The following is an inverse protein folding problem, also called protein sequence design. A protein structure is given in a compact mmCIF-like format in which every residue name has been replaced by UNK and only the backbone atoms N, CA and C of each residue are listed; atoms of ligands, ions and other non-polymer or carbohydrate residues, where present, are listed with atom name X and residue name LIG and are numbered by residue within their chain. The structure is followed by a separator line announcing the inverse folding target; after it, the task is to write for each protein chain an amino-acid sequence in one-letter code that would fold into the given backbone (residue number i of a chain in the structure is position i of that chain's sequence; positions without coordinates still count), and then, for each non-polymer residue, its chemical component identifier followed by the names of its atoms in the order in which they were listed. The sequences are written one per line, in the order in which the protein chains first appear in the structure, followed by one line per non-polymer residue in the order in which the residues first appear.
data_IF_320009796454
#
_entry.id   IF_320009796454
#
_cell.length_a   1.000
_cell.length_b   1.000
_cell.length_c   1.000
_cell.angle_alpha   90.00
_cell.angle_beta   90.00
_cell.angle_gamma   90.00
#
_symmetry.space_group_name_H-M   'P 1'
#
loop_
_entity.id
_entity.type
_entity.pdbx_description
1 polymer ?
#
# COMPACT_ATOMS: atom_id res chain seq x y z
N UNK A 1 23.26 -71.20 12.73
CA UNK A 1 21.41 -70.77 12.73
C UNK A 1 21.30 -70.32 14.03
N UNK A 2 20.47 -69.75 13.43
CA UNK A 2 19.69 -68.01 14.64
C UNK A 2 19.83 -68.02 15.88
N UNK A 3 19.82 -66.97 15.88
CA UNK A 3 18.88 -65.83 16.10
C UNK A 3 19.32 -64.13 16.05
N UNK A 4 18.10 -63.86 15.61
CA UNK A 4 18.21 -62.26 15.71
C UNK A 4 17.85 -61.65 16.85
N UNK A 5 18.42 -60.91 17.93
CA UNK A 5 17.71 -60.01 19.14
C UNK A 5 18.47 -58.53 18.73
N UNK A 6 17.33 -57.80 18.05
CA UNK A 6 17.82 -56.86 17.89
C UNK A 6 17.20 -55.75 19.19
N UNK A 7 17.93 -55.71 19.92
CA UNK A 7 17.46 -54.46 21.23
C UNK A 7 18.52 -53.16 21.76
N UNK A 8 18.22 -51.96 21.61
CA UNK A 8 18.32 -51.16 22.11
C UNK A 8 19.25 -49.62 21.40
N UNK A 9 19.39 -49.47 20.34
CA UNK A 9 19.27 -47.91 19.80
C UNK A 9 18.92 -46.84 21.10
N UNK A 10 19.86 -45.94 21.23
CA UNK A 10 19.55 -44.78 22.05
C UNK A 10 18.26 -44.12 22.71
N UNK A 11 17.81 -44.43 23.76
CA UNK A 11 16.44 -43.54 23.51
C UNK A 11 16.33 -42.61 23.53
N UNK A 12 15.42 -41.80 22.38
CA UNK A 12 15.51 -40.28 21.90
C UNK A 12 14.44 -40.02 22.97
N UNK A 13 14.55 -39.82 24.09
CA UNK A 13 14.54 -38.36 25.00
C UNK A 13 14.32 -36.98 23.93
N UNK A 14 13.29 -36.97 22.98
CA UNK A 14 12.44 -36.08 22.39
C UNK A 14 12.57 -34.97 23.69
N UNK A 15 13.05 -34.09 24.15
CA UNK A 15 12.97 -32.77 24.25
C UNK A 15 12.08 -32.51 23.80
N UNK A 16 11.02 -31.50 23.87
CA UNK A 16 9.72 -30.27 23.85
C UNK A 16 10.81 -29.28 23.06
N UNK A 17 10.57 -29.24 21.74
CA UNK A 17 11.04 -27.88 20.80
C UNK A 17 10.63 -26.99 21.43
N UNK A 18 11.06 -26.26 22.17
CA UNK A 18 10.39 -24.89 22.59
C UNK A 18 10.74 -23.69 21.69
N UNK A 19 9.55 -23.70 20.98
CA UNK A 19 9.75 -23.06 20.14
C UNK A 19 9.41 -21.34 20.33
N UNK A 20 9.59 -20.03 20.21
CA UNK A 20 9.69 -19.02 20.15
C UNK A 20 9.59 -18.34 19.07
N UNK A 21 8.10 -17.15 19.69
CA UNK A 21 7.26 -16.12 18.37
C UNK A 21 7.88 -15.36 19.07
N UNK A 22 8.94 -14.05 18.46
CA UNK A 22 9.16 -12.83 18.36
C UNK A 22 8.02 -11.96 17.65
N UNK A 23 8.14 -10.66 18.26
CA UNK A 23 7.12 -9.85 17.25
C UNK A 23 7.86 -8.52 17.12
N UNK A 24 7.34 -7.95 15.64
CA UNK A 24 8.25 -6.59 15.98
C UNK A 24 6.38 -5.57 15.67
N UNK A 25 6.24 -5.14 16.68
CA UNK A 25 5.32 -4.54 16.80
C UNK A 25 4.63 -2.88 16.45
N UNK A 26 3.95 -3.42 15.39
CA UNK A 26 3.03 -2.15 14.79
C UNK A 26 1.52 -2.57 15.38
N UNK A 27 0.85 -2.21 16.27
CA UNK A 27 -0.33 -2.62 16.48
C UNK A 27 -1.05 -3.00 14.86
N UNK A 28 -1.54 -2.10 14.04
CA UNK A 28 -2.17 -1.94 12.58
C UNK A 28 -1.29 -2.42 11.49
N UNK A 29 -0.10 -2.95 11.45
CA UNK A 29 0.95 -4.23 10.42
C UNK A 29 1.79 -4.93 11.62
N UNK A 30 1.58 -5.59 12.46
CA UNK A 30 2.04 -7.20 13.36
C UNK A 30 2.74 -7.70 12.50
N UNK A 31 4.48 -7.84 12.04
CA UNK A 31 5.91 -8.57 11.80
C UNK A 31 5.55 -9.45 12.69
N UNK A 32 5.44 -10.58 12.28
CA UNK A 32 5.79 -12.06 13.41
C UNK A 32 7.46 -12.72 13.00
N UNK A 33 7.92 -13.00 13.65
CA UNK A 33 9.15 -13.71 13.66
C UNK A 33 8.87 -15.24 14.24
N UNK A 34 9.28 -16.32 13.05
CA UNK A 34 8.82 -17.34 14.07
C UNK A 34 10.24 -18.24 14.00
N UNK A 35 10.14 -19.15 15.26
CA UNK A 35 11.56 -19.66 15.51
C UNK A 35 13.15 -18.49 15.39
N UNK A 36 12.83 -17.59 15.68
CA UNK A 36 14.13 -17.00 16.27
C UNK A 36 15.27 -17.22 14.60
N UNK A 37 14.88 -16.68 13.68
CA UNK A 37 15.70 -16.64 12.55
C UNK A 37 16.99 -16.24 12.69
N UNK A 38 18.16 -17.12 12.81
CA UNK A 38 19.28 -17.71 13.03
C UNK A 38 20.31 -16.49 11.57
N UNK A 39 19.34 -16.25 10.65
CA UNK A 39 20.05 -15.68 9.48
C UNK A 39 18.74 -14.24 9.25
N UNK A 40 19.25 -13.43 8.84
CA UNK A 40 19.00 -12.31 8.04
C UNK A 40 18.29 -12.35 6.99
N UNK A 41 18.32 -13.31 5.94
CA UNK A 41 17.91 -13.49 4.83
C UNK A 41 16.91 -14.26 5.12
N UNK A 42 16.72 -15.01 5.98
CA UNK A 42 14.99 -15.99 6.22
C UNK A 42 13.90 -14.97 6.33
N UNK A 43 14.33 -13.70 6.91
CA UNK A 43 13.37 -12.76 7.88
C UNK A 43 12.70 -12.12 6.61
N UNK A 44 11.26 -12.29 6.14
CA UNK A 44 10.55 -11.81 5.18
C UNK A 44 9.78 -10.39 5.96
N UNK A 45 10.18 -9.37 5.85
CA UNK A 45 10.05 -8.00 6.47
C UNK A 45 8.59 -7.58 5.76
N UNK A 46 7.56 -7.80 5.97
CA UNK A 46 6.11 -7.05 4.91
C UNK A 46 6.15 -5.94 5.14
N UNK A 47 6.25 -5.37 4.27
CA UNK A 47 5.97 -3.55 4.11
C UNK A 47 4.78 -3.46 4.61
N UNK A 48 5.22 -2.45 5.35
CA UNK A 48 4.02 -1.55 6.57
C UNK A 48 3.05 -1.34 6.03
N UNK A 49 1.93 -2.04 6.49
CA UNK A 49 0.95 -0.55 5.80
C UNK A 49 0.25 0.65 6.71
N UNK A 50 0.63 1.27 5.42
CA UNK A 50 0.49 3.20 6.42
C UNK A 50 -1.17 2.86 7.00
N UNK A 51 -1.35 3.81 7.88
CA UNK A 51 -2.58 4.45 8.05
C UNK A 51 -2.83 5.93 7.47
N UNK A 52 -4.19 5.42 7.24
CA UNK A 52 -4.82 5.92 5.73
C UNK A 52 -5.86 7.41 7.00
N UNK A 53 -5.69 8.30 6.19
CA UNK A 53 -7.22 9.27 6.32
C UNK A 53 -7.32 10.43 5.01
N UNK A 54 -8.33 10.44 4.85
CA UNK A 54 -9.05 10.73 3.61
C UNK A 54 -10.07 12.30 4.26
N UNK A 55 -10.03 13.07 3.59
CA UNK A 55 -11.34 14.47 3.58
C UNK A 55 -11.54 14.70 2.37
N UNK A 56 -12.30 15.38 2.51
CA UNK A 56 -12.89 16.09 0.94
C UNK A 56 -12.71 17.79 1.15
N UNK A 57 -12.15 18.51 0.44
CA UNK A 57 -12.66 19.94 0.07
C UNK A 57 -12.90 20.37 -0.94
N UNK A 58 -12.95 21.65 -1.10
CA UNK A 58 -13.48 22.17 -2.68
C UNK A 58 -12.77 21.53 -3.92
N UNK A 59 -11.06 21.30 -3.66
CA UNK A 59 -10.23 21.00 -4.95
C UNK A 59 -10.45 19.60 -5.16
N UNK A 60 -11.30 18.62 -4.25
CA UNK A 60 -11.01 17.38 -4.31
C UNK A 60 -10.91 16.45 -2.73
N UNK A 61 -9.98 15.07 -3.12
CA UNK A 61 -9.94 14.50 -2.00
C UNK A 61 -8.56 14.92 -1.48
N UNK A 62 -8.38 15.11 -0.37
CA UNK A 62 -6.75 14.99 0.40
C UNK A 62 -6.88 13.79 0.96
N UNK A 63 -5.67 13.01 0.42
CA UNK A 63 -5.17 11.46 1.53
C UNK A 63 -3.91 11.81 2.03
N UNK A 64 -3.94 11.26 2.77
CA UNK A 64 -2.95 10.86 4.18
C UNK A 64 -2.41 10.06 4.58
N UNK A 65 -1.59 9.39 4.40
CA UNK A 65 -0.70 8.17 4.75
C UNK A 65 0.38 8.41 5.44
N UNK A 66 0.19 7.79 6.75
CA UNK A 66 1.37 8.06 7.87
C UNK A 66 2.09 6.34 7.63
N UNK A 67 3.51 6.49 7.57
CA UNK A 67 4.20 5.44 7.55
C UNK A 67 4.94 5.27 8.92
N UNK A 68 4.80 5.04 9.97
CA UNK A 68 5.10 4.84 11.06
C UNK A 68 6.57 4.53 11.37
N UNK A 69 7.36 3.44 10.75
CA UNK A 69 8.47 3.07 10.68
C UNK A 69 9.16 3.60 9.86
N UNK A 70 8.55 4.53 8.57
CA UNK A 70 9.54 5.03 8.25
C UNK A 70 9.75 6.65 8.36
N UNK A 71 9.19 6.82 9.72
CA UNK A 71 8.61 8.41 9.82
C UNK A 71 8.21 9.43 8.88
N UNK A 72 7.27 8.93 7.92
CA UNK A 72 6.80 9.55 6.60
C UNK A 72 5.50 10.02 6.83
N UNK A 73 5.00 11.12 6.73
CA UNK A 73 3.76 11.60 6.38
C UNK A 73 3.79 11.71 4.72
N UNK A 74 2.91 10.85 4.01
CA UNK A 74 2.71 11.14 2.51
C UNK A 74 1.41 12.22 2.25
N UNK A 75 1.37 13.03 1.73
CA UNK A 75 0.10 14.13 1.79
C UNK A 75 -0.13 14.16 0.19
N UNK A 76 -1.50 13.72 -0.09
CA UNK A 76 -1.79 13.77 -1.99
C UNK A 76 -2.89 14.08 -1.48
N UNK A 77 -3.40 15.82 -2.66
CA UNK A 77 -4.48 17.03 -2.25
C UNK A 77 -4.95 16.62 -3.83
N UNK A 78 -5.91 17.33 -4.07
CA UNK A 78 -6.74 17.57 -5.06
C UNK A 78 -6.77 15.83 -6.28
N UNK A 79 -7.24 15.03 -5.37
CA UNK A 79 -7.93 13.42 -5.67
C UNK A 79 -9.12 13.40 -6.22
N UNK A 80 -8.86 12.38 -7.00
CA UNK A 80 -10.43 11.89 -7.56
C UNK A 80 -10.71 10.84 -6.37
N UNK A 81 -12.10 10.60 -6.56
CA UNK A 81 -12.63 9.42 -5.45
C UNK A 81 -11.85 8.19 -5.80
N UNK A 82 -11.69 7.73 -7.46
CA UNK A 82 -11.34 6.72 -7.66
C UNK A 82 -9.78 6.81 -7.81
N UNK A 83 -9.11 8.00 -7.56
CA UNK A 83 -7.30 7.72 -6.99
C UNK A 83 -6.80 7.65 -5.85
N UNK A 84 -7.97 7.87 -4.64
CA UNK A 84 -7.88 7.53 -3.34
C UNK A 84 -7.87 6.25 -3.14
N UNK A 85 -9.61 5.41 -3.98
CA UNK A 85 -9.41 4.05 -3.97
C UNK A 85 -7.64 3.42 -4.87
N UNK A 86 -7.31 3.82 -5.51
CA UNK A 86 -6.35 2.94 -6.42
C UNK A 86 -4.95 3.09 -5.44
N UNK A 87 -4.87 4.60 -4.70
CA UNK A 87 -3.75 4.83 -4.00
C UNK A 87 -3.99 3.51 -2.43
N UNK A 88 -5.41 3.43 -2.00
CA UNK A 88 -5.36 2.54 -0.67
C UNK A 88 -5.25 1.51 -1.51
N UNK A 89 -5.62 0.55 -2.64
CA UNK A 89 -5.50 -0.97 -2.87
C UNK A 89 -4.21 -1.07 -3.32
N UNK A 90 -3.35 -0.14 -3.45
CA UNK A 90 -1.88 -0.08 -3.82
C UNK A 90 -1.29 -0.06 -2.55
N UNK A 91 -0.97 0.95 -1.65
CA UNK A 91 -0.37 0.73 -0.32
C UNK A 91 -0.67 -0.07 0.68
N UNK A 92 -2.15 -0.48 0.39
CA UNK A 92 -3.14 -1.44 1.44
C UNK A 92 -2.90 -0.43 2.42
N UNK A 93 -3.60 -0.81 3.93
CA UNK A 93 -4.52 0.29 4.67
C UNK A 93 -4.09 -0.70 6.18
N UNK A 94 -3.34 0.07 7.61
CA UNK A 94 -3.53 0.03 8.79
C UNK A 94 -4.84 0.20 9.23
N UNK A 95 -5.27 -0.47 10.27
CA UNK A 95 -6.37 -0.38 10.96
C UNK A 95 -6.41 0.91 12.18
N UNK A 96 -6.73 1.87 12.21
CA UNK A 96 -8.27 2.30 11.54
C UNK A 96 -7.94 3.19 10.54
N UNK A 97 -9.19 3.18 9.53
CA UNK A 97 -8.77 4.59 8.26
C UNK A 97 -9.69 5.33 9.28
N UNK A 98 -8.95 7.12 9.36
CA UNK A 98 -9.61 7.90 9.58
C UNK A 98 -10.39 8.14 8.26
N UNK A 99 -11.68 9.32 8.82
CA UNK A 99 -12.35 9.56 7.50
C UNK A 99 -13.11 11.30 8.32
N UNK A 100 -12.98 12.13 7.46
CA UNK A 100 -13.70 13.37 7.44
C UNK A 100 -14.74 13.70 6.71
N UNK A 101 -15.94 12.53 6.89
CA UNK A 101 -16.81 12.54 6.25
C UNK A 101 -17.27 12.54 5.27
N UNK A 102 -15.89 11.69 4.22
CA UNK A 102 -16.25 11.89 2.85
C UNK A 102 -17.32 11.06 2.11
N UNK A 103 -18.51 9.89 2.73
CA UNK A 103 -18.95 9.14 1.70
C UNK A 103 -18.34 7.86 1.10
N UNK A 104 -17.35 8.03 0.78
CA UNK A 104 -16.44 7.37 -0.08
C UNK A 104 -17.08 5.05 0.21
N UNK A 105 -17.83 5.36 -0.14
CA UNK A 105 -18.56 3.51 -0.23
C UNK A 105 -17.69 2.74 -0.26
N UNK A 106 -16.27 2.78 -0.52
CA UNK A 106 -14.65 1.75 -0.70
C UNK A 106 -14.40 1.72 0.52
N UNK A 107 -14.30 2.83 1.34
CA UNK A 107 -13.76 2.83 2.35
C UNK A 107 -13.62 1.29 3.44
N UNK A 108 -12.81 0.95 4.00
CA UNK A 108 -12.93 -0.19 4.87
C UNK A 108 -13.79 -0.39 5.93
N UNK A 109 -14.44 -1.35 6.52
CA UNK A 109 -15.32 -1.20 7.48
C UNK A 109 -14.94 -0.64 9.16
N UNK A 110 -13.32 -0.42 9.13
CA UNK A 110 -12.68 -0.47 9.94
C UNK A 110 -12.55 1.35 10.35
N UNK A 111 -13.35 2.13 9.77
CA UNK A 111 -13.30 3.67 9.70
C UNK A 111 -13.54 3.75 10.84
N UNK A 112 -12.67 5.36 11.22
CA UNK A 112 -13.05 5.99 12.65
C UNK A 112 -13.36 7.58 11.97
N UNK A 113 -14.44 8.01 12.39
CA UNK A 113 -14.57 9.24 12.09
C UNK A 113 -13.24 10.29 12.00
N UNK A 114 -12.56 11.54 11.63
CA UNK A 114 -12.20 12.54 12.35
C UNK A 114 -12.38 13.56 11.97
N UNK A 115 -13.16 14.48 12.43
CA UNK A 115 -14.14 15.70 11.60
C UNK A 115 -13.46 17.17 12.33
N UNK A 116 -13.98 18.00 11.84
CA UNK A 116 -13.98 19.22 12.43
C UNK A 116 -12.03 20.05 11.81
N UNK A 117 -11.36 19.54 10.74
CA UNK A 117 -10.39 19.91 10.94
C UNK A 117 -10.20 20.51 9.02
N UNK A 118 -9.38 22.09 8.77
CA UNK A 118 -8.87 22.21 7.90
C UNK A 118 -7.89 21.70 6.98
N UNK A 119 -7.81 21.72 5.83
CA UNK A 119 -7.15 20.61 4.97
C UNK A 119 -5.69 20.86 5.32
N UNK A 120 -5.22 22.56 6.03
CA UNK A 120 -3.81 22.73 6.24
C UNK A 120 -3.44 21.39 7.71
N UNK A 121 -4.61 21.58 8.91
CA UNK A 121 -3.97 20.99 9.82
C UNK A 121 -4.52 19.25 9.89
N UNK A 122 -5.00 18.74 8.90
CA UNK A 122 -5.63 17.10 9.16
C UNK A 122 -4.48 16.30 8.72
N UNK A 123 -3.43 16.22 8.25
CA UNK A 123 -2.55 15.15 8.34
C UNK A 123 -2.02 15.34 9.56
N UNK A 124 -1.57 16.37 10.52
CA UNK A 124 -1.15 17.02 11.48
C UNK A 124 -1.96 15.72 12.99
N UNK A 125 -3.27 16.29 12.48
CA UNK A 125 -4.26 15.35 13.51
C UNK A 125 -4.63 14.15 13.41
N UNK A 126 -4.49 13.46 12.33
CA UNK A 126 -4.08 12.12 12.12
C UNK A 126 -2.57 11.59 12.24
N UNK A 127 -1.81 12.35 12.35
CA UNK A 127 -0.64 11.45 12.65
C UNK A 127 -0.26 11.76 14.45
N UNK A 128 -1.20 13.09 15.50
CA UNK A 128 -1.48 12.97 16.52
C UNK A 128 -2.30 11.64 16.84
N UNK A 129 -3.27 10.97 16.02
CA UNK A 129 -3.75 10.02 16.86
C UNK A 129 -3.38 8.67 16.26
N UNK A 130 -2.58 8.80 15.24
CA UNK A 130 -1.73 7.46 15.18
C UNK A 130 -0.79 7.20 16.18
N UNK A 131 0.03 8.67 16.75
CA UNK A 131 1.27 8.66 17.72
C UNK A 131 0.10 7.63 19.23
N UNK A 132 -0.79 8.71 19.17
CA UNK A 132 -1.62 7.89 20.49
C UNK A 132 -1.87 6.21 20.32
N UNK A 133 -2.46 6.04 18.99
CA UNK A 133 -2.83 4.32 19.06
C UNK A 133 -1.47 3.28 18.72
N UNK A 134 -0.47 4.04 18.56
CA UNK A 134 0.94 3.42 18.61
C UNK A 134 1.82 3.67 19.59
N UNK A 135 1.29 4.47 21.14
CA UNK A 135 1.81 4.95 22.30
C UNK A 135 3.33 5.47 21.93
N UNK A 136 3.50 6.30 20.74
CA UNK A 136 4.86 7.24 20.78
C UNK A 136 4.49 8.41 21.39
N UNK A 137 6.22 8.85 21.90
CA UNK A 137 6.29 9.67 22.53
C UNK A 137 6.53 11.29 21.36
N UNK A 138 6.04 12.12 22.45
CA UNK A 138 6.22 13.82 21.56
C UNK A 138 7.63 13.86 20.90
N UNK A 139 8.82 13.42 21.61
CA UNK A 139 9.86 13.19 20.50
C UNK A 139 9.82 12.83 19.74
N UNK A 140 8.79 11.55 19.48
CA UNK A 140 9.08 10.87 18.38
C UNK A 140 8.16 11.47 17.14
N UNK A 141 7.48 12.53 17.14
CA UNK A 141 6.46 13.22 16.42
C UNK A 141 7.72 14.17 15.37
N UNK A 142 8.53 15.08 15.84
CA UNK A 142 9.65 15.64 15.42
C UNK A 142 10.30 15.01 14.33
N UNK A 143 10.53 13.34 14.54
CA UNK A 143 11.24 12.73 13.64
C UNK A 143 10.25 12.55 11.80
N UNK A 144 9.04 12.72 12.03
CA UNK A 144 8.19 12.71 11.45
C UNK A 144 8.66 13.70 10.08
N UNK A 145 8.63 13.02 8.95
CA UNK A 145 8.95 14.33 7.44
C UNK A 145 7.50 14.15 6.88
N UNK A 146 6.93 15.10 6.28
CA UNK A 146 5.96 15.20 5.75
C UNK A 146 6.12 15.37 3.84
N UNK A 147 6.09 14.49 3.61
CA UNK A 147 6.11 15.10 2.34
C UNK A 147 4.75 14.66 1.11
N UNK A 148 4.51 16.06 0.77
CA UNK A 148 3.75 16.56 -0.44
C UNK A 148 3.80 15.95 -1.68
N UNK A 149 3.16 15.27 -2.28
CA UNK A 149 2.93 15.04 -3.71
C UNK A 149 2.56 16.21 -4.49
N UNK A 150 3.59 16.79 -4.71
CA UNK A 150 3.29 18.25 -5.45
C UNK A 150 2.86 17.35 -6.91
N UNK A 151 1.66 18.05 -7.98
CA UNK A 151 1.71 18.32 -8.69
C UNK A 151 2.68 18.39 -9.91
N UNK A 152 3.54 18.92 -9.46
CA UNK A 152 4.62 19.38 -10.13
C UNK A 152 5.41 18.22 -10.81
N UNK A 153 5.58 17.92 -12.17
CA UNK A 153 6.34 16.67 -12.92
C UNK A 153 5.10 15.37 -12.57
N UNK A 154 4.07 15.14 -12.64
CA UNK A 154 3.30 14.08 -12.40
C UNK A 154 1.68 14.65 -13.27
N UNK A 155 1.27 13.74 -13.69
CA UNK A 155 -0.39 14.34 -14.56
C UNK A 155 -1.29 14.16 -13.42
N UNK A 156 -2.07 14.87 -13.27
CA UNK A 156 -3.03 15.04 -12.20
C UNK A 156 -3.95 13.56 -12.73
N UNK A 157 -4.86 13.25 -11.60
CA UNK A 157 -5.77 11.79 -11.73
C UNK A 157 -6.77 12.36 -12.53
N UNK A 158 -7.01 12.05 -13.35
CA UNK A 158 -8.19 11.93 -14.25
C UNK A 158 -9.67 11.87 -13.68
N UNK A 159 -9.93 12.90 -13.89
CA UNK A 159 -11.90 13.34 -13.30
C UNK A 159 -12.48 11.85 -13.74
N UNK A 160 -13.70 11.69 -12.68
CA UNK A 160 -14.60 10.14 -12.81
C UNK A 160 -15.38 10.57 -14.19
N UNK A 161 -15.87 11.83 -14.45
CA UNK A 161 -16.99 12.22 -15.60
C UNK A 161 -15.76 11.77 -16.88
N UNK A 162 -14.29 12.36 -16.82
CA UNK A 162 -13.58 11.39 -18.42
C UNK A 162 -12.93 10.37 -17.88
N UNK A 163 -12.89 9.96 -16.88
CA UNK A 163 -12.75 8.40 -17.02
C UNK A 163 -13.56 7.38 -17.50
N UNK A 164 -14.79 7.93 -17.79
CA UNK A 164 -16.47 7.43 -17.81
C UNK A 164 -16.53 7.18 -19.34
N UNK A 165 -16.17 8.75 -19.77
CA UNK A 165 -16.34 8.98 -21.67
C UNK A 165 -15.14 8.73 -21.99
N UNK A 166 -13.89 8.03 -21.95
CA UNK A 166 -13.05 7.85 -22.46
C UNK A 166 -13.21 6.18 -21.87
N UNK A 167 -13.53 5.46 -21.45
CA UNK A 167 -13.81 3.81 -21.00
C UNK A 167 -13.02 3.39 -20.24
N UNK A 168 -12.25 4.33 -19.10
CA UNK A 168 -11.75 3.86 -18.61
C UNK A 168 -12.56 3.53 -16.76
N UNK A 169 -13.26 3.77 -16.98
CA UNK A 169 -14.56 3.18 -15.65
C UNK A 169 -15.08 2.57 -16.53
N UNK A 170 -15.85 1.37 -15.73
CA UNK A 170 -16.89 0.87 -16.53
C UNK A 170 -18.17 1.45 -16.66
N UNK A 171 -18.79 2.21 -18.02
CA UNK A 171 -20.00 2.85 -18.29
C UNK A 171 -20.85 1.49 -19.31
N UNK A 172 -21.83 1.60 -19.30
CA UNK A 172 -22.82 0.40 -20.28
C UNK A 172 -22.75 0.88 -21.63
N UNK A 173 -22.50 1.82 -21.47
CA UNK A 173 -22.42 3.41 -23.23
C UNK A 173 -20.97 3.20 -23.76
N UNK A 174 -20.43 2.62 -23.22
CA UNK A 174 -18.49 2.88 -23.38
C UNK A 174 -17.93 2.02 -23.18
N UNK A 175 -17.56 1.54 -24.60
CA UNK A 175 -16.56 0.13 -24.24
C UNK A 175 -15.25 0.25 -23.64
N UNK A 176 -14.87 -1.24 -22.93
CA UNK A 176 -13.54 -0.56 -22.01
C UNK A 176 -12.25 -0.49 -22.48
N UNK A 177 -11.89 0.63 -22.16
CA UNK A 177 -10.21 0.85 -23.10
C UNK A 177 -9.20 0.01 -22.43
N UNK A 178 -9.36 -0.37 -21.84
CA UNK A 178 -8.34 -1.34 -21.11
C UNK A 178 -7.52 -2.18 -22.01
N UNK A 179 -8.64 -3.13 -22.19
CA UNK A 179 -8.50 -4.52 -22.86
C UNK A 179 -8.36 -4.00 -24.61
N UNK A 180 -8.50 -2.88 -25.11
CA UNK A 180 -7.57 -2.58 -26.22
C UNK A 180 -6.21 -1.65 -26.32
N UNK A 181 -5.87 -1.97 -25.32
CA UNK A 181 -4.40 -0.93 -25.05
C UNK A 181 -3.37 -2.19 -25.37
N UNK A 182 -3.79 -3.50 -25.06
CA UNK A 182 -3.02 -4.53 -25.05
C UNK A 182 -3.72 -5.46 -26.08
N UNK A 183 -2.53 -6.44 -26.70
CA UNK A 183 -2.64 -7.74 -27.61
C UNK A 183 -3.85 -8.90 -26.60
N UNK A 184 -4.22 -9.56 -27.57
CA UNK A 184 -5.45 -10.35 -27.13
C UNK A 184 -4.69 -11.23 -26.20
N UNK A 185 -5.21 -11.96 -24.76
CA UNK A 185 -4.77 -13.09 -24.42
C UNK A 185 -3.59 -12.66 -23.23
N UNK A 186 -3.39 -11.32 -22.84
CA UNK A 186 -2.71 -10.60 -22.07
C UNK A 186 -3.26 -11.05 -20.68
N UNK A 187 -2.41 -11.47 -19.72
CA UNK A 187 -2.75 -11.53 -18.02
C UNK A 187 -3.75 -10.32 -17.37
N UNK A 188 -4.84 -10.85 -16.82
CA UNK A 188 -6.03 -10.01 -16.02
C UNK A 188 -4.81 -8.80 -14.66
N UNK A 189 -3.78 -8.99 -14.52
CA UNK A 189 -2.54 -8.07 -14.06
C UNK A 189 -2.52 -7.22 -15.07
N UNK A 190 -1.81 -7.37 -16.15
CA UNK A 190 -1.51 -6.39 -16.89
C UNK A 190 -2.47 -5.21 -16.97
N UNK A 191 -3.39 -5.58 -17.29
CA UNK A 191 -5.02 -4.75 -17.45
C UNK A 191 -5.60 -3.96 -16.28
N UNK A 192 -4.99 -4.38 -14.77
CA UNK A 192 -5.13 -4.24 -13.54
C UNK A 192 -4.20 -2.66 -13.55
N UNK A 193 -3.15 -3.00 -13.56
CA UNK A 193 -1.50 -2.28 -14.01
C UNK A 193 -2.09 -0.77 -14.29
N UNK A 194 -2.81 -1.29 -16.07
CA UNK A 194 -2.63 -0.22 -16.88
C UNK A 194 -3.99 0.34 -16.45
N UNK A 195 -4.56 -0.26 -16.06
CA UNK A 195 -5.71 0.48 -15.24
C UNK A 195 -5.85 1.46 -13.87
N UNK A 196 -4.70 1.41 -13.34
CA UNK A 196 -4.59 1.83 -11.81
C UNK A 196 -3.51 3.33 -12.65
N UNK A 197 -2.56 2.79 -13.11
CA UNK A 197 -1.49 3.94 -13.88
C UNK A 197 -2.30 4.88 -14.70
N UNK A 198 -3.35 4.67 -15.45
CA UNK A 198 -4.07 5.45 -16.26
C UNK A 198 -4.84 6.54 -15.07
N UNK A 199 -5.27 6.12 -14.11
CA UNK A 199 -6.28 6.47 -13.02
C UNK A 199 -5.67 7.38 -11.68
N UNK A 200 -4.17 6.63 -11.79
CA UNK A 200 -3.07 7.90 -10.62
C UNK A 200 -2.17 7.51 -11.49
N UNK A 201 -2.00 8.36 -11.87
CA UNK A 201 -0.11 8.79 -13.28
C UNK A 201 1.27 8.77 -12.28
N UNK A 202 1.54 8.04 -12.57
CA UNK A 202 3.03 8.68 -11.68
C UNK A 202 3.85 9.77 -12.68
N UNK A 203 4.89 9.89 -11.59
CA UNK A 203 5.62 11.30 -12.56
C UNK A 203 6.29 11.02 -13.76
N UNK A 204 6.03 12.02 -14.51
CA UNK A 204 7.02 11.69 -15.60
C UNK A 204 7.95 11.58 -15.72
N UNK A 205 8.77 11.06 -15.08
CA UNK A 205 10.41 10.96 -14.78
C UNK A 205 10.23 9.20 -14.58
N UNK A 206 9.21 8.56 -13.83
CA UNK A 206 8.91 6.97 -13.91
C UNK A 206 8.42 6.33 -14.73
N UNK A 207 7.49 6.95 -15.42
CA UNK A 207 6.61 6.97 -16.82
C UNK A 207 7.45 6.68 -17.68
N UNK A 208 8.81 7.77 -18.36
CA UNK A 208 9.94 7.39 -19.16
C UNK A 208 10.85 6.75 -18.82
N UNK A 209 10.82 6.61 -17.64
CA UNK A 209 11.67 5.48 -17.26
C UNK A 209 11.35 3.63 -17.08
N UNK A 210 9.89 3.55 -17.15
CA UNK A 210 9.34 2.69 -17.55
C UNK A 210 9.33 2.08 -18.68
N UNK A 211 8.49 3.63 -19.60
CA UNK A 211 8.84 3.26 -21.43
C UNK A 211 9.80 3.11 -21.69
N UNK A 212 11.30 3.19 -21.88
CA UNK A 212 12.42 3.09 -21.90
C UNK A 212 13.08 1.55 -21.56
N UNK A 213 12.69 1.16 -20.19
CA UNK A 213 12.86 0.16 -19.73
C UNK A 213 12.47 -1.29 -20.66
N UNK A 214 10.90 -0.93 -20.89
CA UNK A 214 10.28 -1.87 -22.26
C UNK A 214 10.99 -1.46 -23.25
N UNK A 215 11.04 -0.33 -24.05
CA UNK A 215 11.64 -0.81 -24.82
C UNK A 215 13.24 -1.17 -25.28
N UNK A 216 14.09 -1.23 -24.23
CA UNK A 216 15.32 -2.08 -23.42
C UNK A 216 14.81 -3.35 -23.74
N UNK A 217 13.84 -3.77 -23.15
CA UNK A 217 13.60 -5.60 -22.95
C UNK A 217 12.89 -5.89 -24.61
N UNK A 218 12.25 -4.77 -25.02
CA UNK A 218 11.60 -5.73 -26.41
C UNK A 218 12.47 -5.62 -27.25
N UNK A 219 13.52 -4.90 -27.36
CA UNK A 219 14.87 -5.02 -28.37
C UNK A 219 15.72 -6.10 -28.42
N UNK A 220 15.81 -6.92 -29.33
CA UNK A 220 16.53 -8.05 -29.54
C UNK A 220 17.93 -7.64 -29.07
N UNK A 221 18.57 -8.89 -28.48
CA UNK A 221 19.53 -8.85 -28.20
C UNK A 221 20.55 -9.01 -29.33
N UNK A 222 21.96 -7.84 -29.59
CA UNK A 222 22.70 -7.62 -30.57
C UNK A 222 23.83 -8.77 -30.38
N UNK A 223 23.72 -9.81 -30.58
CA UNK A 223 24.50 -10.70 -31.10
C UNK A 223 25.88 -10.14 -32.07
#
# INVERSE_FOLDING_TARGET
MNDVDAQRGPSAKKGIKERALSQVLSPGSPNYLYEGCLRTDDISFRESKPYVGVMKDSSGYLLCQIYPDEREVQVSERMTAEAVRVAIEEAGVAEPVFDQGTGLAFLPDHTEPLTGFPSSAFPGQILARVARLLELAESDLMHFRTVTRSPEGRPRPVYPSTALQIGLLKNKNVPDLVPCLLPAGYPAACHRFLRKWLLLPPSYRLADSAHNLCKQLASPEQD
#
